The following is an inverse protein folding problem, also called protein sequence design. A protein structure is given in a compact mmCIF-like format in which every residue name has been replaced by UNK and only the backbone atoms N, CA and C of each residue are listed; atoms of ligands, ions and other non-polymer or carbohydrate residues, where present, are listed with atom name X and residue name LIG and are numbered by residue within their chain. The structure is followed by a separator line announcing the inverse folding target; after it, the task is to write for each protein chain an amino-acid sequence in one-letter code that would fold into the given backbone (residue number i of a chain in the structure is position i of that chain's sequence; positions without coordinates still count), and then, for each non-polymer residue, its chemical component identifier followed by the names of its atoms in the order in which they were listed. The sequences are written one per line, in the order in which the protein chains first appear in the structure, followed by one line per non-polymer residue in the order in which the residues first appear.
data_IF_227613559543
#
_entry.id   IF_227613559543
#
_cell.length_a   1.000
_cell.length_b   1.000
_cell.length_c   1.000
_cell.angle_alpha   90.00
_cell.angle_beta   90.00
_cell.angle_gamma   90.00
#
_symmetry.space_group_name_H-M   'P 1'
#
loop_
_entity.id
_entity.type
_entity.pdbx_description
1 polymer ?
#
# COMPACT_ATOMS: atom_id res chain seq x y z
N UNK A 1 4.29 -18.56 -0.97
CA UNK A 1 4.87 -18.78 0.81
C UNK A 1 4.79 -20.00 0.70
N UNK A 2 6.28 -21.08 1.44
CA UNK A 2 6.10 -21.70 1.70
C UNK A 2 5.75 -22.39 3.16
N UNK A 3 4.49 -22.02 3.91
CA UNK A 3 4.48 -22.98 5.32
C UNK A 3 5.01 -24.37 4.78
N UNK A 4 5.80 -24.60 5.69
CA UNK A 4 6.56 -26.39 5.85
C UNK A 4 5.51 -26.46 6.69
N UNK A 5 4.89 -27.68 5.83
CA UNK A 5 3.79 -28.39 6.91
C UNK A 5 4.66 -29.23 8.10
N UNK A 6 4.47 -28.79 9.17
CA UNK A 6 4.87 -29.07 10.44
C UNK A 6 4.04 -30.71 10.82
N UNK A 7 4.85 -32.03 10.34
CA UNK A 7 4.05 -32.89 10.75
C UNK A 7 4.33 -33.24 12.21
N UNK A 8 3.22 -33.49 13.36
CA UNK A 8 3.41 -34.14 14.32
C UNK A 8 3.06 -32.51 15.29
N UNK A 9 2.86 -32.69 16.59
CA UNK A 9 2.58 -31.72 17.81
C UNK A 9 1.32 -30.94 17.37
N UNK A 10 -0.02 -31.77 16.35
CA UNK A 10 -1.31 -30.99 16.21
C UNK A 10 -1.86 -30.45 17.87
N UNK A 11 -2.01 -31.60 18.86
CA UNK A 11 -2.51 -30.96 20.20
C UNK A 11 -1.91 -29.43 20.76
N UNK A 12 -0.41 -29.51 20.53
CA UNK A 12 0.19 -28.71 20.83
C UNK A 12 -0.25 -27.25 19.51
N UNK A 13 -0.53 -27.13 18.81
CA UNK A 13 -0.88 -26.40 17.62
C UNK A 13 -2.22 -25.71 18.13
N UNK A 14 -3.17 -26.83 18.46
CA UNK A 14 -4.56 -26.44 18.94
C UNK A 14 -4.45 -25.65 20.34
N UNK A 15 -3.57 -26.31 21.38
CA UNK A 15 -3.61 -25.37 22.46
C UNK A 15 -3.05 -24.20 22.14
N UNK A 16 -2.55 -23.79 21.43
CA UNK A 16 -1.35 -22.52 20.94
C UNK A 16 -2.40 -21.55 20.46
N UNK A 17 -3.42 -21.85 19.73
CA UNK A 17 -4.61 -21.05 18.93
C UNK A 17 -5.66 -21.02 19.79
N UNK A 18 -6.10 -21.42 20.84
CA UNK A 18 -6.97 -21.84 21.93
C UNK A 18 -5.81 -20.44 22.87
N UNK A 19 -4.65 -20.53 23.28
CA UNK A 19 -4.15 -19.73 23.82
C UNK A 19 -4.31 -17.80 23.50
N UNK A 20 -4.49 -17.99 22.23
CA UNK A 20 -4.69 -16.64 21.43
C UNK A 20 -5.71 -16.13 21.31
N UNK A 21 -6.85 -17.22 21.63
CA UNK A 21 -8.04 -17.07 22.01
C UNK A 21 -8.25 -15.98 23.57
N UNK A 22 -7.90 -16.64 24.41
CA UNK A 22 -7.40 -16.67 25.71
C UNK A 22 -6.89 -15.33 25.69
N UNK A 23 -5.48 -14.86 25.11
CA UNK A 23 -5.14 -13.63 25.42
C UNK A 23 -5.27 -12.33 24.96
N UNK A 24 -6.36 -12.98 24.17
CA UNK A 24 -7.29 -11.79 23.17
C UNK A 24 -8.61 -11.19 24.10
N UNK A 25 -9.50 -12.13 25.40
CA UNK A 25 -10.23 -11.98 26.22
C UNK A 25 -10.18 -11.98 27.75
N UNK A 26 -9.28 -12.56 27.79
CA UNK A 26 -8.78 -12.27 29.50
C UNK A 26 -8.59 -11.11 30.09
N UNK A 27 -8.62 -9.91 29.18
CA UNK A 27 -8.79 -8.57 30.11
C UNK A 27 -9.80 -8.48 31.15
N UNK A 28 -11.12 -8.98 30.32
CA UNK A 28 -12.60 -8.21 30.98
C UNK A 28 -13.72 -7.47 30.29
N UNK A 29 -13.29 -6.93 29.35
CA UNK A 29 -13.58 -6.24 28.57
C UNK A 29 -14.79 -6.54 27.82
N UNK A 30 -15.84 -5.78 27.11
CA UNK A 30 -16.40 -7.10 26.40
C UNK A 30 -15.63 -6.44 25.03
N UNK A 31 -15.89 -7.57 23.90
CA UNK A 31 -15.06 -8.50 22.96
C UNK A 31 -15.80 -6.96 21.63
N UNK A 32 -14.67 -6.57 21.31
CA UNK A 32 -14.76 -5.72 19.85
C UNK A 32 -15.99 -5.87 19.08
N UNK A 33 -16.86 -5.09 18.79
CA UNK A 33 -17.76 -5.16 17.42
C UNK A 33 -16.72 -4.93 15.63
N UNK A 34 -16.72 -6.42 15.13
CA UNK A 34 -16.11 -5.38 13.97
C UNK A 34 -17.03 -4.48 13.09
N UNK A 35 -18.20 -4.21 13.53
CA UNK A 35 -18.81 -2.51 13.22
C UNK A 35 -17.96 -2.13 14.14
N UNK A 36 -17.92 -1.94 15.29
CA UNK A 36 -17.28 -0.56 15.78
C UNK A 36 -15.48 -0.27 15.16
N UNK A 37 -14.86 -1.45 14.92
CA UNK A 37 -13.73 -1.28 14.54
C UNK A 37 -13.67 -1.01 13.18
N UNK A 38 -14.55 -0.75 11.73
CA UNK A 38 -15.04 -0.48 10.86
C UNK A 38 -15.33 1.04 11.09
N UNK A 39 -16.55 1.63 11.73
CA UNK A 39 -16.95 2.75 11.88
C UNK A 39 -15.85 3.34 12.54
N UNK A 40 -15.23 3.07 13.73
CA UNK A 40 -14.08 4.29 14.64
C UNK A 40 -12.79 3.88 14.24
N UNK A 41 -12.52 3.11 13.64
CA UNK A 41 -11.09 2.94 12.83
C UNK A 41 -10.56 2.67 11.33
N UNK A 42 -11.59 3.81 10.88
CA UNK A 42 -11.81 3.80 9.60
C UNK A 42 -10.15 3.57 8.80
N UNK A 43 -9.26 4.36 9.38
CA UNK A 43 -7.60 4.13 8.57
C UNK A 43 -7.13 3.47 8.31
N UNK A 44 -7.12 2.32 9.75
CA UNK A 44 -7.04 1.52 9.89
C UNK A 44 -7.85 -0.22 8.94
N UNK A 45 -8.91 0.07 8.41
CA UNK A 45 -9.54 -0.57 7.65
C UNK A 45 -9.23 0.02 6.13
N UNK A 46 -8.90 0.94 6.14
CA UNK A 46 -8.43 1.34 4.56
C UNK A 46 -7.31 0.92 4.35
N UNK A 47 -6.32 0.98 5.18
CA UNK A 47 -4.94 0.41 5.12
C UNK A 47 -5.23 -1.06 4.98
N UNK A 48 -5.78 -2.00 5.58
CA UNK A 48 -6.27 -3.02 5.28
C UNK A 48 -6.43 -3.60 3.93
N UNK A 49 -7.57 -2.78 3.29
CA UNK A 49 -8.37 -2.80 2.42
C UNK A 49 -7.21 -2.48 0.64
N UNK A 50 -6.51 -1.34 1.08
CA UNK A 50 -5.13 -0.81 -0.04
C UNK A 50 -4.50 -2.29 0.18
N UNK A 51 -3.54 -2.92 1.22
CA UNK A 51 -2.76 -3.97 0.82
C UNK A 51 -3.04 -5.22 0.41
N UNK A 52 -4.27 -5.71 0.94
CA UNK A 52 -5.22 -6.68 0.90
C UNK A 52 -5.57 -6.73 -0.54
N UNK A 53 -5.85 -5.57 -1.19
CA UNK A 53 -6.20 -5.61 -2.75
C UNK A 53 -7.48 -6.27 -2.40
N UNK A 54 -8.47 -5.87 -1.68
CA UNK A 54 -9.90 -6.32 -1.42
C UNK A 54 -10.83 -4.60 -0.64
N UNK A 55 -11.59 -3.91 -1.62
CA UNK A 55 -12.63 -3.23 -1.23
C UNK A 55 -13.89 -3.77 -0.62
N UNK A 56 -13.33 -4.27 0.82
CA UNK A 56 -14.68 -5.11 1.69
C UNK A 56 -14.61 -4.30 3.18
N UNK A 57 -14.82 -3.24 3.50
CA UNK A 57 -14.88 -2.86 4.71
C UNK A 57 -15.02 -3.55 6.43
N UNK A 58 -16.38 -4.39 6.21
CA UNK A 58 -16.66 -5.08 7.35
C UNK A 58 -15.96 -6.37 7.20
N UNK A 59 -15.30 -6.96 6.03
CA UNK A 59 -14.12 -7.94 6.86
C UNK A 59 -12.79 -7.87 6.53
N UNK A 60 -12.65 -6.56 6.05
CA UNK A 60 -11.19 -5.63 6.71
C UNK A 60 -11.18 -5.48 8.31
N UNK A 61 -12.51 -5.32 8.58
CA UNK A 61 -12.57 -4.87 10.14
C UNK A 61 -12.77 -6.17 10.78
N UNK A 62 -13.42 -7.40 9.91
CA UNK A 62 -13.20 -8.39 10.91
C UNK A 62 -12.06 -9.19 10.83
N UNK A 63 -11.05 -8.83 9.97
CA UNK A 63 -9.50 -9.75 9.81
C UNK A 63 -8.60 -8.66 10.75
N UNK A 64 -9.02 -7.15 10.86
CA UNK A 64 -8.21 -6.67 12.13
C UNK A 64 -8.49 -7.16 13.44
N UNK A 65 -9.95 -7.36 13.36
CA UNK A 65 -10.31 -8.21 14.77
C UNK A 65 -9.84 -9.16 14.72
N UNK A 66 -9.54 -10.25 14.31
CA UNK A 66 -9.19 -11.59 14.23
C UNK A 66 -7.53 -11.38 14.59
N UNK A 67 -6.87 -10.45 13.57
CA UNK A 67 -5.66 -10.31 14.10
C UNK A 67 -4.80 -9.40 14.90
N UNK A 68 -5.91 -8.89 15.95
CA UNK A 68 -5.24 -8.44 17.10
C UNK A 68 -4.80 -7.40 17.22
N UNK A 69 -5.34 -6.62 15.91
CA UNK A 69 -4.83 -5.04 15.49
C UNK A 69 -3.51 -5.16 14.51
N UNK A 70 -2.82 -6.40 14.44
CA UNK A 70 -2.18 -6.34 13.33
C UNK A 70 -2.60 -6.13 12.11
N UNK A 71 -1.71 -4.78 11.50
CA UNK A 71 -2.06 -4.67 9.76
C UNK A 71 -1.75 -5.57 8.84
N UNK A 72 -0.28 -5.83 9.17
CA UNK A 72 0.24 -6.98 7.75
C UNK A 72 -0.93 -8.32 8.37
N UNK A 73 -0.90 -8.70 9.15
CA UNK A 73 -1.76 -10.07 9.49
C UNK A 73 -2.96 -9.76 8.87
N UNK A 74 -3.79 -8.47 9.37
CA UNK A 74 -5.23 -8.28 8.67
C UNK A 74 -4.80 -8.14 7.15
N UNK A 75 -4.14 -7.69 6.82
CA UNK A 75 -3.87 -7.56 5.39
C UNK A 75 -3.75 -8.91 4.48
N UNK A 76 -2.96 -9.75 5.43
CA UNK A 76 -2.39 -10.93 4.78
C UNK A 76 -3.96 -12.06 4.83
N UNK A 77 -4.77 -12.32 5.95
CA UNK A 77 -5.98 -12.23 5.77
C UNK A 77 -6.93 -12.57 4.97
N UNK A 78 -7.16 -10.62 4.84
CA UNK A 78 -7.70 -10.24 3.48
C UNK A 78 -7.70 -10.57 2.00
N UNK A 79 -6.33 -10.72 1.98
CA UNK A 79 -6.16 -11.05 0.34
C UNK A 79 -5.86 -12.47 -0.01
N UNK A 80 -6.15 -13.28 1.51
CA UNK A 80 -6.40 -14.76 1.33
C UNK A 80 -7.79 -15.42 1.22
N UNK A 81 -8.67 -14.49 1.64
CA UNK A 81 -10.51 -14.37 1.96
C UNK A 81 -10.57 -14.10 0.07
N UNK A 82 -9.70 -12.89 -0.63
CA UNK A 82 -9.94 -12.63 -1.85
C UNK A 82 -9.72 -13.47 -2.76
N UNK A 83 -8.57 -14.23 -2.62
CA UNK A 83 -7.91 -15.82 -3.51
C UNK A 83 -8.92 -16.46 -2.93
N UNK A 84 -10.21 -16.94 -2.66
CA UNK A 84 -11.23 -17.99 -2.82
C UNK A 84 -12.69 -17.20 -2.91
N UNK A 85 -12.66 -15.98 -3.50
CA UNK A 85 -13.48 -15.22 -4.24
C UNK A 85 -13.82 -15.22 -5.48
N UNK A 86 -14.89 -15.72 -6.05
CA UNK A 86 -14.84 -15.72 -7.71
C UNK A 86 -14.89 -14.52 -8.67
N UNK A 87 -14.17 -14.72 -9.26
CA UNK A 87 -14.14 -12.93 -10.00
C UNK A 87 -14.97 -13.04 -11.47
N UNK A 88 -16.27 -12.80 -10.90
CA UNK A 88 -17.55 -12.70 -11.82
C UNK A 88 -17.29 -11.50 -12.96
N UNK A 89 -16.46 -10.25 -12.70
CA UNK A 89 -16.54 -9.15 -14.12
C UNK A 89 -15.30 -8.10 -13.24
N UNK A 90 -15.28 -7.91 -14.87
CA UNK A 90 -14.19 -6.72 -14.43
C UNK A 90 -14.48 -5.13 -14.90
N UNK A 91 -14.74 -4.34 -14.02
CA UNK A 91 -15.43 -2.76 -14.14
C UNK A 91 -14.73 -1.88 -15.45
N UNK A 92 -15.07 -1.73 -15.67
CA UNK A 92 -15.21 -0.30 -16.65
C UNK A 92 -14.07 0.49 -15.82
N UNK A 93 -13.70 1.12 -17.33
CA UNK A 93 -12.66 2.07 -16.71
C UNK A 93 -13.11 3.40 -16.12
N UNK A 94 -12.00 4.14 -14.92
CA UNK A 94 -13.35 5.29 -13.78
C UNK A 94 -12.86 5.82 -14.36
N UNK A 95 -13.43 7.21 -14.72
CA UNK A 95 -12.99 8.42 -14.30
C UNK A 95 -12.50 9.07 -13.34
N UNK A 96 -11.78 9.41 -12.96
CA UNK A 96 -11.45 10.09 -11.27
C UNK A 96 -11.77 11.41 -11.08
N UNK A 97 -11.72 12.28 -12.37
CA UNK A 97 -12.36 13.61 -12.76
C UNK A 97 -13.77 14.07 -11.84
N UNK A 98 -14.78 12.56 -12.13
CA UNK A 98 -15.57 12.79 -11.40
C UNK A 98 -16.18 12.12 -10.13
N UNK A 99 -14.81 11.77 -9.17
CA UNK A 99 -14.74 11.68 -8.19
C UNK A 99 -16.34 12.60 -7.49
N UNK A 100 -16.39 11.56 -6.07
CA UNK A 100 -17.48 12.27 -5.13
C UNK A 100 -16.13 12.65 -4.33
N UNK A 101 -15.94 13.98 -4.22
CA UNK A 101 -14.70 14.52 -3.42
C UNK A 101 -15.01 14.52 -2.11
N UNK A 102 -13.90 14.19 -1.58
CA UNK A 102 -14.16 14.45 0.64
C UNK A 102 -13.11 15.04 0.72
N UNK A 103 -11.62 15.24 0.35
CA UNK A 103 -10.67 16.09 0.44
C UNK A 103 -10.12 16.04 -1.10
N UNK A 104 -9.52 17.41 -1.06
CA UNK A 104 -8.87 17.65 -2.41
C UNK A 104 -8.08 19.02 -2.17
N UNK A 105 -6.94 18.38 -2.47
CA UNK A 105 -5.90 19.70 -2.15
C UNK A 105 -4.48 19.43 -2.95
N UNK A 106 -3.86 20.92 -3.06
CA UNK A 106 -2.54 20.90 -4.01
C UNK A 106 -1.45 21.49 -3.08
N UNK A 107 -0.43 20.86 -3.34
CA UNK A 107 0.92 20.75 -2.28
C UNK A 107 1.78 22.14 -3.68
N UNK A 108 1.32 21.92 -4.92
CA UNK A 108 2.15 22.86 -5.82
C UNK A 108 1.78 24.06 -6.11
N UNK A 109 0.25 24.44 -5.69
CA UNK A 109 -0.45 25.27 -6.84
C UNK A 109 -1.36 26.09 -5.24
N UNK A 110 -1.23 27.18 -4.75
CA UNK A 110 -1.65 28.09 -4.36
C UNK A 110 -3.74 27.76 -4.51
N UNK A 111 -3.99 28.52 -5.91
CA UNK A 111 -4.96 28.32 -6.30
C UNK A 111 -5.38 27.27 -7.71
N UNK A 112 -6.12 26.61 -7.41
CA UNK A 112 -6.54 25.16 -8.18
C UNK A 112 -8.25 25.21 -9.03
N UNK A 113 -8.02 24.74 -10.37
CA UNK A 113 -9.82 24.73 -10.61
C UNK A 113 -10.72 24.22 -9.61
N UNK A 114 -11.75 24.70 -9.11
CA UNK A 114 -13.00 24.57 -8.32
C UNK A 114 -12.21 24.28 -7.16
N UNK A 115 -11.38 25.31 -6.53
CA UNK A 115 -11.01 25.37 -5.18
C UNK A 115 -10.11 24.14 -4.64
N UNK A 116 -9.82 23.73 -3.35
CA UNK A 116 -9.41 22.95 -2.53
C UNK A 116 -10.54 22.79 -0.85
N UNK A 117 -10.56 21.39 -1.17
CA UNK A 117 -11.22 21.24 -0.39
C UNK A 117 -10.44 20.13 1.30
N UNK A 118 -10.22 21.04 2.47
CA UNK A 118 -9.11 20.00 3.08
C UNK A 118 -9.51 18.85 3.59
N UNK A 119 -11.32 18.56 4.04
CA UNK A 119 -11.65 17.46 4.32
C UNK A 119 -11.15 17.23 5.79
N UNK A 120 -11.48 16.10 5.96
CA UNK A 120 -11.43 15.43 7.62
C UNK A 120 -9.42 15.05 7.17
N UNK A 121 -8.71 16.00 8.12
CA UNK A 121 -7.20 15.62 8.40
C UNK A 121 -6.85 16.07 9.36
N UNK A 122 -5.88 15.79 10.03
CA UNK A 122 -4.69 16.13 11.49
C UNK A 122 -4.07 16.68 10.82
N UNK A 123 -3.52 16.92 9.62
CA UNK A 123 -2.27 17.89 8.58
C UNK A 123 -2.25 19.18 9.40
N UNK A 124 -2.90 19.90 10.39
CA UNK A 124 -2.93 21.62 10.74
C UNK A 124 -3.00 21.12 11.96
N UNK A 125 -3.35 19.97 12.85
CA UNK A 125 -3.23 19.91 14.29
C UNK A 125 -2.13 19.41 15.11
N UNK A 126 -1.99 19.82 16.34
CA UNK A 126 -0.90 19.48 17.24
C UNK A 126 -1.21 18.26 17.65
N UNK A 127 -0.52 16.74 17.11
CA UNK A 127 -0.88 15.28 17.33
C UNK A 127 -0.59 15.30 19.03
N UNK A 128 -1.12 15.53 19.80
CA UNK A 128 -0.84 15.34 21.08
C UNK A 128 -2.01 14.27 21.76
N UNK A 129 -1.40 13.83 22.19
CA UNK A 129 -2.79 12.48 23.21
C UNK A 129 -3.79 13.31 23.86
N UNK A 130 -5.07 13.39 23.57
CA UNK A 130 -6.26 13.36 23.93
C UNK A 130 -7.24 12.50 25.03
N UNK A 131 -6.69 12.97 25.92
CA UNK A 131 -7.44 12.64 27.44
C UNK A 131 -8.70 12.14 27.29
N UNK A 132 -9.15 13.43 26.70
CA UNK A 132 -10.73 13.31 26.59
C UNK A 132 -11.13 12.17 26.51
N UNK A 133 -10.83 11.23 25.32
CA UNK A 133 -11.13 10.17 24.74
C UNK A 133 -11.46 8.93 26.04
N UNK A 134 -10.65 8.81 26.69
CA UNK A 134 -11.18 8.16 27.88
C UNK A 134 -12.27 8.24 28.71
N UNK A 135 -13.42 9.25 28.42
CA UNK A 135 -14.71 9.23 28.73
C UNK A 135 -15.59 9.38 28.17
N UNK A 136 -15.12 8.97 26.49
CA UNK A 136 -16.31 8.92 25.66
C UNK A 136 -17.15 8.56 25.84
N UNK A 137 -18.86 8.67 26.20
CA UNK A 137 -19.78 8.50 26.21
C UNK A 137 -20.40 8.17 25.23
N UNK A 138 -21.87 7.61 24.74
CA UNK A 138 -22.68 7.94 23.92
C UNK A 138 -23.68 9.31 23.63
N UNK A 139 -24.06 9.70 25.14
CA UNK A 139 -24.44 10.89 25.09
C UNK A 139 -23.58 12.29 24.39
N UNK A 140 -22.41 12.23 24.90
CA UNK A 140 -21.37 13.21 24.50
C UNK A 140 -21.22 13.15 22.47
N UNK A 141 -21.74 12.24 22.11
CA UNK A 141 -21.31 11.89 20.77
C UNK A 141 -22.63 12.74 20.30
N UNK A 142 -23.95 11.81 21.11
CA UNK A 142 -24.90 12.76 20.31
C UNK A 142 -25.24 14.15 20.48
N UNK A 143 -24.21 15.03 21.46
CA UNK A 143 -24.55 16.40 21.84
C UNK A 143 -23.45 17.15 20.70
N UNK A 144 -22.55 16.38 20.61
CA UNK A 144 -21.20 17.06 19.61
C UNK A 144 -21.78 16.58 17.90
N UNK A 145 -22.46 15.55 17.40
CA UNK A 145 -23.15 15.81 16.43
C UNK A 145 -23.99 16.37 16.28
N UNK A 146 -24.90 16.96 17.31
CA UNK A 146 -26.11 17.90 17.19
C UNK A 146 -25.65 19.38 17.44
N UNK A 147 -24.66 19.43 17.71
CA UNK A 147 -23.76 21.04 18.30
C UNK A 147 -23.14 21.11 16.97
N UNK A 148 -22.33 20.64 15.97
CA UNK A 148 -21.15 20.63 15.19
C UNK A 148 -21.88 21.21 13.60
N UNK A 149 -23.51 21.41 13.54
CA UNK A 149 -24.08 22.09 12.42
C UNK A 149 -23.15 21.17 10.88
N UNK A 150 -22.34 20.71 11.04
CA UNK A 150 -22.09 19.78 9.83
C UNK A 150 -22.89 19.30 8.92
N UNK A 151 -24.21 19.97 8.71
CA UNK A 151 -24.98 19.96 7.48
C UNK A 151 -24.07 19.67 5.79
N UNK A 152 -23.81 18.14 6.01
CA UNK A 152 -23.06 17.69 4.61
C UNK A 152 -23.81 17.82 3.44
N UNK A 153 -24.99 17.42 3.68
CA UNK A 153 -26.01 17.69 2.65
C UNK A 153 -26.20 19.42 1.96
N UNK A 154 -25.70 20.56 2.72
CA UNK A 154 -25.52 21.64 1.98
C UNK A 154 -24.79 21.99 1.18
N UNK A 155 -24.24 20.93 0.44
CA UNK A 155 -23.03 21.18 -0.05
C UNK A 155 -22.95 20.95 -1.72
N UNK A 156 -23.21 22.07 -2.45
CA UNK A 156 -23.26 21.87 -3.75
C UNK A 156 -21.81 22.47 -4.14
N UNK A 157 -21.11 20.83 -4.10
CA UNK A 157 -19.91 20.88 -4.80
C UNK A 157 -20.01 20.42 -6.39
N UNK A 158 -19.23 20.79 -7.04
CA UNK A 158 -19.45 20.60 -8.35
C UNK A 158 -19.39 19.10 -8.69
N UNK A 159 -20.33 18.37 -9.88
CA UNK A 159 -19.98 17.37 -10.31
C UNK A 159 -19.02 16.72 -10.99
N UNK A 160 -17.47 17.71 -11.05
CA UNK A 160 -16.10 17.02 -11.66
C UNK A 160 -15.58 18.34 -11.17
N UNK A 161 -14.74 17.82 -11.18
CA UNK A 161 -13.36 18.74 -10.64
C UNK A 161 -12.39 18.93 -11.62
N UNK A 162 -11.71 19.93 -12.38
CA UNK A 162 -10.51 19.50 -13.12
C UNK A 162 -9.19 19.24 -13.35
N UNK A 163 -8.68 17.90 -13.40
CA UNK A 163 -6.99 18.01 -12.63
C UNK A 163 -6.63 18.86 -12.89
N UNK A 164 -5.43 19.20 -11.56
CA UNK A 164 -4.35 20.08 -11.73
C UNK A 164 -3.63 20.14 -13.06
N UNK A 165 -3.33 18.65 -12.89
CA UNK A 165 -1.95 18.53 -14.07
C UNK A 165 -2.54 18.80 -15.30
N UNK A 166 -3.58 18.51 -15.71
CA UNK A 166 -4.67 19.43 -17.04
C UNK A 166 -4.29 20.40 -17.75
N UNK A 167 -3.99 21.65 -16.47
CA UNK A 167 -3.20 23.26 -16.61
C UNK A 167 -2.05 22.82 -17.28
N UNK A 168 -0.95 22.09 -16.65
CA UNK A 168 0.28 21.87 -17.27
C UNK A 168 0.75 21.06 -18.23
N UNK A 169 -0.49 20.10 -18.87
CA UNK A 169 -0.39 19.93 -20.46
C UNK A 169 -0.60 20.75 -21.05
N UNK A 170 -1.87 21.62 -20.83
CA UNK A 170 -2.46 22.51 -21.81
C UNK A 170 -1.50 23.47 -22.55
N UNK A 171 -0.22 24.04 -21.33
CA UNK A 171 1.05 24.98 -21.43
C UNK A 171 2.11 23.88 -22.38
N UNK A 172 2.10 22.65 -22.70
CA UNK A 172 3.03 21.54 -23.22
C UNK A 172 4.03 21.49 -22.31
N UNK A 173 4.26 21.64 -20.98
CA UNK A 173 4.89 21.69 -19.90
C UNK A 173 4.85 20.27 -19.44
N UNK A 174 3.78 19.36 -19.15
CA UNK A 174 4.16 17.54 -18.94
C UNK A 174 4.63 16.99 -20.19
N UNK A 175 5.55 16.60 -19.57
CA UNK A 175 5.78 15.16 -21.03
C UNK A 175 4.79 14.30 -21.04
N UNK A 176 4.73 14.11 -22.30
CA UNK A 176 3.65 12.43 -23.28
C UNK A 176 3.27 11.80 -21.72
N UNK A 177 1.95 11.01 -21.94
CA UNK A 177 2.05 9.83 -21.33
C UNK A 177 2.95 8.79 -22.13
N UNK A 178 3.34 7.85 -20.85
CA UNK A 178 3.98 6.79 -21.67
C UNK A 178 3.29 6.39 -22.63
N UNK A 179 3.52 5.72 -23.88
CA UNK A 179 2.39 5.20 -24.53
C UNK A 179 1.79 3.64 -24.17
N UNK A 180 0.50 3.07 -24.25
CA UNK A 180 -0.35 2.25 -23.51
C UNK A 180 0.53 1.31 -23.90
N UNK A 181 1.21 0.37 -23.53
CA UNK A 181 2.02 -0.82 -23.69
C UNK A 181 0.93 -2.08 -24.37
N UNK A 182 1.53 -3.17 -24.54
CA UNK A 182 0.01 -4.10 -25.13
C UNK A 182 -0.85 -4.54 -23.71
N UNK A 183 -2.30 -4.29 -23.71
CA UNK A 183 -2.62 -4.43 -22.79
C UNK A 183 -2.56 -4.57 -21.00
N UNK A 184 -3.33 -4.77 -21.01
CA UNK A 184 -3.66 -4.63 -18.97
C UNK A 184 -2.99 -5.93 -18.46
N UNK A 185 -2.02 -6.02 -17.76
CA UNK A 185 -1.46 -7.13 -17.28
C UNK A 185 -2.15 -7.67 -15.77
N UNK A 186 -2.44 -8.54 -15.51
CA UNK A 186 -3.18 -8.90 -14.02
C UNK A 186 -1.75 -9.73 -13.18
N UNK A 187 -1.38 -8.55 -12.67
CA UNK A 187 -0.03 -9.37 -11.11
C UNK A 187 -1.28 -10.58 -10.11
N UNK A 188 -1.93 -10.65 -10.44
CA UNK A 188 -3.35 -11.99 -9.62
C UNK A 188 -2.94 -13.04 -10.19
N UNK A 189 -2.47 -13.18 -11.70
CA UNK A 189 -2.86 -13.86 -12.71
C UNK A 189 -1.46 -14.04 -13.47
N UNK A 190 -0.45 -13.54 -13.74
CA UNK A 190 0.60 -13.23 -14.01
C UNK A 190 1.75 -13.00 -13.19
N UNK A 191 2.77 -13.65 -13.55
CA UNK A 191 4.26 -13.20 -12.26
C UNK A 191 4.17 -11.72 -13.21
N UNK A 192 5.19 -10.91 -12.50
CA UNK A 192 6.27 -9.93 -13.12
C UNK A 192 7.37 -10.09 -13.85
N UNK A 193 7.67 -9.38 -14.72
CA UNK A 193 8.71 -9.70 -15.64
C UNK A 193 8.81 -8.43 -15.74
N UNK A 194 10.31 -8.03 -16.20
CA UNK A 194 11.16 -6.64 -16.00
C UNK A 194 11.87 -6.46 -17.48
N UNK A 195 11.67 -5.44 -17.76
CA UNK A 195 11.11 -4.48 -17.64
C UNK A 195 9.65 -4.43 -17.04
N UNK A 196 8.57 -3.75 -16.59
CA UNK A 196 8.08 -4.17 -15.89
C UNK A 196 6.24 -3.30 -16.59
N UNK A 197 5.67 -4.16 -17.13
CA UNK A 197 4.80 -2.99 -17.93
C UNK A 197 3.96 -2.34 -16.59
N UNK A 198 3.99 -0.79 -16.96
CA UNK A 198 3.30 0.27 -15.94
C UNK A 198 1.80 -0.45 -15.40
N UNK A 199 1.13 -1.13 -16.26
CA UNK A 199 -0.30 -1.69 -15.48
C UNK A 199 -0.10 -2.23 -14.39
N UNK A 200 1.21 -3.31 -14.76
CA UNK A 200 1.62 -4.13 -13.45
C UNK A 200 2.29 -3.48 -12.32
N UNK A 201 2.85 -2.35 -12.80
CA UNK A 201 4.27 -1.97 -11.74
C UNK A 201 2.85 -1.21 -11.05
N UNK A 202 2.11 -0.37 -11.63
CA UNK A 202 0.86 0.64 -11.08
C UNK A 202 -0.27 -0.18 -9.91
N UNK A 203 -0.14 -1.46 -10.17
CA UNK A 203 -1.02 -2.78 -9.06
C UNK A 203 0.16 -3.08 -8.22
N UNK A 204 1.29 -3.51 -8.67
CA UNK A 204 2.20 -3.30 -7.46
C UNK A 204 2.49 -2.44 -6.29
N UNK A 205 2.56 -1.97 -6.56
CA UNK A 205 2.71 -0.38 -5.98
C UNK A 205 1.30 0.13 -5.27
N UNK A 206 -0.46 -0.10 -5.66
CA UNK A 206 -1.05 -0.16 -5.05
C UNK A 206 -1.30 -1.47 -4.33
N UNK A 207 -1.18 -2.46 -3.75
CA UNK A 207 -0.72 -3.18 -3.33
C UNK A 207 0.18 -3.49 -2.18
N UNK A 208 1.44 -2.55 -2.57
CA UNK A 208 2.81 -2.41 -1.44
C UNK A 208 1.90 -1.89 -0.06
N UNK A 209 3.24 -2.30 0.71
CA UNK A 209 2.99 -2.28 1.94
C UNK A 209 3.08 -0.63 2.17
N UNK A 210 2.55 0.24 2.77
CA UNK A 210 2.56 2.24 2.88
C UNK A 210 4.19 2.20 3.90
N UNK A 211 4.37 1.41 4.89
CA UNK A 211 5.86 1.76 5.83
C UNK A 211 6.93 1.42 4.58
N UNK A 212 7.04 0.19 4.29
CA UNK A 212 7.95 -0.28 2.93
C UNK A 212 8.20 0.68 1.94
N UNK A 213 6.30 1.06 1.35
CA UNK A 213 6.66 2.06 0.34
C UNK A 213 7.34 3.78 0.66
N UNK A 214 6.66 4.25 2.16
CA UNK A 214 7.02 5.15 2.62
C UNK A 214 8.96 5.30 2.72
N UNK A 215 9.39 4.51 3.20
CA UNK A 215 10.78 4.02 3.14
C UNK A 215 12.02 4.04 2.40
N UNK A 216 11.51 3.43 0.85
CA UNK A 216 11.84 3.57 -0.51
C UNK A 216 11.30 4.90 -0.30
N UNK A 217 10.07 5.96 -0.69
CA UNK A 217 10.45 7.25 -1.29
C UNK A 217 10.88 7.91 -0.60
N UNK A 218 10.78 8.08 0.70
CA UNK A 218 12.14 8.95 1.57
C UNK A 218 13.25 8.66 1.16
N UNK A 219 14.28 7.80 1.00
CA UNK A 219 15.08 7.23 0.60
C UNK A 219 15.59 7.76 -0.77
N UNK A 220 14.74 8.06 -1.78
CA UNK A 220 14.89 8.74 -3.10
C UNK A 220 14.81 10.54 -2.60
N UNK A 221 13.67 10.78 -2.24
CA UNK A 221 13.53 12.07 -1.61
C UNK A 221 14.95 12.90 -0.81
N UNK A 222 15.32 12.05 0.04
CA UNK A 222 16.75 12.18 1.19
C UNK A 222 17.57 12.82 0.82
N UNK A 223 18.66 12.07 -0.31
CA UNK A 223 19.78 11.89 -0.60
C UNK A 223 20.02 11.23 -1.36
N UNK A 224 19.31 10.30 -1.74
CA UNK A 224 20.13 9.58 -2.43
C UNK A 224 19.41 9.28 -4.11
N UNK A 225 18.87 10.03 -4.56
CA UNK A 225 18.57 10.76 -5.92
C UNK A 225 18.23 12.16 -5.89
N UNK A 226 18.06 12.14 -7.47
CA UNK A 226 18.02 13.81 -7.77
C UNK A 226 16.61 14.54 -7.72
N UNK A 227 15.68 13.57 -6.99
CA UNK A 227 14.09 14.35 -7.26
C UNK A 227 13.74 14.67 -6.07
N UNK A 228 13.19 16.34 -6.60
CA UNK A 228 12.53 16.84 -5.44
C UNK A 228 10.70 16.63 -5.97
N UNK A 229 10.12 16.13 -5.89
CA UNK A 229 8.89 15.79 -5.94
C UNK A 229 8.03 17.20 -5.52
N UNK A 230 6.96 17.46 -6.58
CA UNK A 230 5.99 18.18 -5.82
C UNK A 230 4.53 17.58 -6.03
N UNK A 231 3.51 17.69 -4.86
CA UNK A 231 2.60 16.85 -4.45
C UNK A 231 1.33 18.05 -5.93
N UNK A 232 1.02 17.44 -6.87
CA UNK A 232 0.34 18.79 -8.24
C UNK A 232 -1.26 18.27 -7.13
N UNK A 233 -1.49 17.58 -6.63
CA UNK A 233 -3.14 16.78 -6.62
C UNK A 233 -3.30 15.79 -5.84
N UNK A 234 -3.68 15.59 -4.54
CA UNK A 234 -4.03 14.82 -3.82
C UNK A 234 -5.32 14.98 -3.65
N UNK A 235 -6.23 13.44 -3.95
CA UNK A 235 -7.59 13.10 -4.29
C UNK A 235 -7.98 12.60 -2.96
N UNK A 236 -9.29 12.28 -2.13
CA UNK A 236 -9.53 11.23 -1.37
C UNK A 236 -11.26 11.41 -1.89
N UNK A 237 -11.86 10.32 -2.26
CA UNK A 237 -13.50 9.91 -2.55
C UNK A 237 -13.65 9.13 -2.77
N UNK A 238 -15.09 8.99 -3.41
CA UNK A 238 -15.85 7.96 -3.91
C UNK A 238 -16.02 8.42 -5.44
N UNK A 239 -15.57 7.13 -6.09
CA UNK A 239 -15.99 6.48 -7.58
C UNK A 239 -16.61 5.78 -7.94
N UNK A 240 -17.70 6.02 -9.03
CA UNK A 240 -18.61 4.64 -9.15
C UNK A 240 -17.72 3.67 -10.09
N UNK A 241 -18.88 2.54 -9.93
CA UNK A 241 -17.93 1.58 -10.59
C UNK A 241 -19.38 1.07 -11.47
N UNK A 242 -18.72 0.96 -12.46
CA UNK A 242 -19.95 0.30 -13.69
C UNK A 242 -19.05 -1.23 -14.54
N UNK A 243 -19.70 -2.29 -14.42
CA UNK A 243 -19.35 -3.16 -15.44
C UNK A 243 -20.66 -3.69 -16.85
N UNK A 244 -19.59 -3.99 -17.77
CA UNK A 244 -20.18 -4.57 -18.95
C UNK A 244 -20.89 -6.07 -18.31
N UNK A 245 -22.66 -6.46 -18.53
CA UNK A 245 -23.18 -7.28 -18.35
C UNK A 245 -23.46 -7.69 -19.59
N UNK A 246 -23.37 -8.98 -19.78
CA UNK A 246 -23.74 -9.88 -20.89
C UNK A 246 -24.99 -9.90 -21.50
N UNK A 247 -26.23 -9.52 -20.47
CA UNK A 247 -27.99 -9.55 -21.02
C UNK A 247 -27.89 -7.54 -21.14
N UNK A 248 -27.06 -7.10 -21.45
CA UNK A 248 -27.34 -4.93 -20.93
C UNK A 248 -26.37 -4.77 -21.94
N UNK A 249 -27.02 -4.11 -23.02
CA UNK A 249 -26.07 -3.32 -24.09
C UNK A 249 -25.53 -1.71 -23.04
N UNK A 250 -26.26 -1.58 -22.05
CA UNK A 250 -25.25 0.16 -21.37
C UNK A 250 -24.60 -0.84 -20.19
N UNK A 251 -23.98 0.15 -19.46
CA UNK A 251 -22.96 -0.17 -18.29
C UNK A 251 -23.69 -0.17 -17.32
N UNK A 252 -23.65 -1.20 -15.92
CA UNK A 252 -24.43 -1.38 -15.19
C UNK A 252 -23.70 -0.43 -14.04
N UNK A 253 -23.99 0.12 -13.01
CA UNK A 253 -23.73 0.68 -12.03
C UNK A 253 -23.18 -0.39 -10.80
N UNK A 254 -22.69 -0.67 -10.21
CA UNK A 254 -22.44 -1.82 -9.29
C UNK A 254 -21.84 -1.11 -7.81
N UNK A 255 -21.66 0.04 -7.62
CA UNK A 255 -21.72 0.72 -6.33
C UNK A 255 -20.44 1.60 -6.40
N UNK A 256 -20.04 1.86 -5.33
CA UNK A 256 -18.50 3.41 -5.30
C UNK A 256 -18.21 2.80 -4.50
N UNK A 257 -16.08 3.19 -4.47
CA UNK A 257 -15.19 2.55 -3.49
C UNK A 257 -14.85 3.57 -3.22
N UNK A 258 -14.29 4.10 -2.23
CA UNK A 258 -13.87 4.94 -1.77
C UNK A 258 -11.66 4.50 -2.55
N UNK A 259 -11.54 5.81 -2.88
CA UNK A 259 -10.36 5.93 -3.38
C UNK A 259 -9.65 7.15 -2.87
N UNK A 260 -7.92 7.17 -2.97
CA UNK A 260 -6.87 7.99 -2.61
C UNK A 260 -6.19 8.33 -3.65
N UNK A 261 -6.09 9.49 -4.35
CA UNK A 261 -5.51 9.29 -6.11
C UNK A 261 -4.27 10.55 -5.66
N UNK A 262 -3.22 10.41 -5.85
CA UNK A 262 -2.28 11.27 -6.15
C UNK A 262 -1.36 11.43 -7.40
N UNK A 263 -1.44 12.85 -7.53
CA UNK A 263 -0.69 12.87 -8.93
C UNK A 263 0.92 14.14 -8.67
N UNK A 264 1.85 13.32 -8.62
CA UNK A 264 3.21 13.84 -8.32
C UNK A 264 4.05 14.42 -9.66
N UNK A 265 4.46 15.88 -8.81
CA UNK A 265 5.08 16.25 -10.13
C UNK A 265 6.46 16.40 -10.04
N UNK A 266 7.54 15.95 -10.90
CA UNK A 266 8.98 15.85 -10.47
C UNK A 266 9.88 16.83 -11.84
N UNK A 267 10.83 17.49 -11.46
CA UNK A 267 11.53 18.31 -12.13
C UNK A 267 12.11 17.49 -13.45
N UNK A 268 12.00 17.45 -14.74
CA UNK A 268 12.22 17.30 -15.52
C UNK A 268 12.08 15.86 -16.02
N UNK A 269 11.01 15.47 -16.78
CA UNK A 269 11.42 14.23 -17.29
C UNK A 269 12.99 14.38 -18.24
N UNK A 270 13.57 13.01 -17.96
CA UNK A 270 15.13 12.83 -18.79
C UNK A 270 14.41 12.32 -20.51
N UNK A 271 15.07 13.37 -21.21
CA UNK A 271 14.54 14.04 -22.45
C UNK A 271 16.04 13.73 -23.32
N UNK A 272 15.61 13.29 -24.55
CA UNK A 272 17.34 13.44 -25.22
C UNK A 272 17.83 14.89 -25.00
N UNK A 273 19.09 14.84 -25.66
CA UNK A 273 20.12 16.34 -25.56
C UNK A 273 19.20 16.98 -26.94
N UNK A 274 18.80 17.89 -26.30
CA UNK A 274 18.32 19.31 -27.27
C UNK A 274 16.64 19.39 -27.40
N UNK A 275 16.37 18.36 -26.73
CA UNK A 275 14.92 18.59 -26.71
C UNK A 275 14.43 19.41 -25.22
N UNK A 276 13.05 19.95 -25.30
CA UNK A 276 13.00 21.01 -24.59
C UNK A 276 12.35 20.28 -23.25
N UNK A 277 12.83 21.23 -22.34
CA UNK A 277 12.98 20.48 -20.69
C UNK A 277 11.65 20.09 -20.36
N UNK A 278 10.48 18.98 -19.81
CA UNK A 278 9.37 18.82 -19.67
C UNK A 278 9.39 18.15 -17.92
N UNK A 279 8.84 18.87 -16.93
CA UNK A 279 7.80 17.53 -16.19
C UNK A 279 7.54 16.76 -16.17
N UNK A 280 7.75 15.76 -15.10
CA UNK A 280 7.40 14.13 -15.34
C UNK A 280 6.19 14.32 -14.27
N UNK A 281 5.37 13.10 -14.52
CA UNK A 281 3.98 12.94 -14.06
C UNK A 281 4.35 11.56 -13.26
N UNK A 282 4.38 11.68 -11.72
CA UNK A 282 4.50 10.30 -11.14
C UNK A 282 2.97 9.97 -10.60
N UNK A 283 2.43 8.91 -10.62
CA UNK A 283 0.85 8.19 -10.11
C UNK A 283 0.61 7.56 -9.33
N UNK A 284 -0.24 7.76 -8.25
CA UNK A 284 -0.69 6.81 -7.08
C UNK A 284 -2.46 7.10 -7.20
N UNK A 285 -2.55 5.62 -6.99
CA UNK A 285 -3.98 5.28 -6.75
C UNK A 285 -4.35 3.99 -6.14
N UNK A 286 -5.09 4.36 -4.76
CA UNK A 286 -5.24 3.05 -3.77
C UNK A 286 -6.58 2.89 -3.25
N UNK A 287 -7.22 1.83 -2.56
CA UNK A 287 -8.17 2.12 -1.81
C UNK A 287 -7.98 3.19 -0.77
N UNK A 288 -9.49 3.24 -0.25
CA UNK A 288 -9.39 3.95 1.03
C UNK A 288 -8.97 5.25 1.37
N UNK A 289 -8.65 5.66 2.53
CA UNK A 289 -7.98 7.18 2.72
C UNK A 289 -6.84 6.68 3.30
N UNK A 290 -6.05 6.42 1.87
CA UNK A 290 -4.20 6.49 2.18
C UNK A 290 -3.13 7.39 1.38
N UNK A 291 -3.30 8.12 2.21
CA UNK A 291 -2.84 9.58 1.32
C UNK A 291 -1.55 9.71 1.34
N UNK A 292 -0.75 8.62 2.41
CA UNK A 292 1.19 8.69 2.65
C UNK A 292 0.91 7.67 1.44
N UNK A 293 0.56 6.76 1.28
CA UNK A 293 0.49 5.54 0.40
C UNK A 293 0.51 6.21 -0.98
N UNK A 294 -0.42 6.89 -1.71
CA UNK A 294 -0.78 7.05 -2.98
C UNK A 294 0.28 7.93 -3.01
N UNK A 295 0.89 9.04 -2.11
CA UNK A 295 1.89 9.85 -2.35
C UNK A 295 3.06 8.91 -2.64
N UNK A 296 3.82 8.30 -1.75
CA UNK A 296 4.59 7.27 -1.94
C UNK A 296 4.23 6.48 -3.41
N UNK A 297 3.47 6.12 -3.56
CA UNK A 297 3.34 5.65 -4.88
C UNK A 297 3.65 6.45 -6.20
N UNK A 298 2.98 7.65 -6.04
CA UNK A 298 3.19 8.82 -7.36
C UNK A 298 4.94 9.02 -7.17
N UNK A 299 5.61 8.96 -5.96
CA UNK A 299 6.77 8.90 -5.85
C UNK A 299 7.68 8.30 -7.05
N UNK A 300 7.24 6.98 -6.43
CA UNK A 300 7.99 5.54 -6.48
C UNK A 300 7.62 4.76 -7.88
N UNK A 301 6.43 5.66 -8.65
CA UNK A 301 5.70 5.38 -10.25
C UNK A 301 7.31 6.60 -11.08
N UNK A 302 7.57 7.32 -10.23
CA UNK A 302 8.03 8.31 -11.17
C UNK A 302 10.05 7.71 -11.01
N UNK A 303 10.64 7.54 -9.90
CA UNK A 303 11.43 7.42 -9.09
C UNK A 303 12.33 5.77 -10.20
N UNK A 304 11.31 4.96 -9.96
CA UNK A 304 11.52 3.63 -10.98
C UNK A 304 11.44 3.65 -12.48
N UNK A 305 11.42 4.76 -13.08
CA UNK A 305 12.08 5.02 -14.31
C UNK A 305 13.08 5.81 -14.43
N UNK A 306 13.59 6.20 -13.64
CA UNK A 306 15.07 6.49 -13.86
C UNK A 306 16.55 5.71 -15.02
N UNK A 307 16.48 6.62 -15.93
CA UNK A 307 17.48 5.76 -16.81
C UNK A 307 19.10 5.70 -16.04
N UNK A 308 19.02 6.47 -15.41
CA UNK A 308 20.29 6.68 -14.40
C UNK A 308 21.33 5.50 -14.81
N UNK A 309 22.75 5.83 -15.31
CA UNK A 309 24.00 4.08 -15.24
C UNK A 309 23.81 3.54 -14.08
N UNK A 310 23.59 4.31 -12.87
CA UNK A 310 23.99 4.04 -11.59
C UNK A 310 22.59 4.52 -10.43
N UNK A 311 21.81 3.44 -10.10
CA UNK A 311 20.66 3.74 -9.78
C UNK A 311 20.68 3.12 -8.07
N UNK A 312 20.46 4.31 -7.47
CA UNK A 312 19.81 4.13 -6.12
C UNK A 312 18.50 3.16 -6.11
N UNK A 313 18.61 2.50 -4.81
CA UNK A 313 18.01 1.22 -4.48
C UNK A 313 16.22 1.58 -5.22
N UNK A 314 15.83 2.65 -4.69
CA UNK A 314 14.66 3.30 -4.56
C UNK A 314 14.36 3.74 -6.75
N UNK A 315 15.46 3.61 -7.09
CA UNK A 315 15.28 3.89 -8.16
C UNK A 315 15.42 2.72 -9.05
N UNK A 316 15.46 1.26 -8.49
CA UNK A 316 15.85 -0.14 -9.38
C UNK A 316 14.22 -0.36 -9.21
N UNK A 317 13.89 -1.02 -10.43
CA UNK A 317 12.14 -1.39 -10.19
C UNK A 317 12.24 -2.34 -10.10
N UNK A 318 12.67 -3.49 -10.06
CA UNK A 318 12.76 -4.79 -9.73
C UNK A 318 13.23 -4.67 -7.96
N UNK A 319 14.15 -3.90 -7.54
CA UNK A 319 13.94 -4.04 -6.13
C UNK A 319 12.84 -3.55 -5.68
N UNK A 320 12.82 -2.42 -6.21
CA UNK A 320 11.17 -1.78 -5.29
C UNK A 320 9.70 -2.58 -5.27
N UNK A 321 9.86 -3.21 -6.62
CA UNK A 321 8.70 -3.86 -6.65
C UNK A 321 8.52 -5.03 -5.77
N UNK A 322 9.34 -5.77 -5.71
CA UNK A 322 10.24 -7.16 -4.74
C UNK A 322 9.74 -7.12 -3.07
N UNK A 323 10.55 -5.48 -3.01
CA UNK A 323 10.80 -5.32 -1.39
C UNK A 323 9.34 -4.27 -0.89
N UNK A 324 8.51 -4.14 -1.18
CA UNK A 324 6.96 -3.26 -0.93
C UNK A 324 5.73 -4.13 -0.42
N UNK A 325 5.96 -5.53 -0.94
CA UNK A 325 5.28 -6.47 -0.45
C UNK A 325 5.27 -6.97 0.96
N UNK A 326 4.87 -6.03 1.76
CA UNK A 326 4.72 -6.41 3.48
C UNK A 326 4.18 -7.47 3.89
N UNK A 327 3.23 -8.05 3.22
CA UNK A 327 2.84 -9.42 3.30
C UNK A 327 4.01 -10.71 2.81
N UNK A 328 4.49 -10.82 1.59
CA UNK A 328 5.92 -11.28 1.35
C UNK A 328 6.74 -11.40 2.41
N UNK A 329 6.69 -10.47 2.27
CA UNK A 329 8.45 -9.55 3.25
C UNK A 329 7.76 -10.45 4.71
N UNK A 330 6.88 -10.04 5.58
CA UNK A 330 6.54 -10.80 6.53
C UNK A 330 6.63 -12.46 6.86
N UNK A 331 5.72 -13.18 5.54
CA UNK A 331 6.06 -14.33 5.32
C UNK A 331 7.52 -14.88 5.20
N UNK A 332 8.25 -14.66 4.67
CA UNK A 332 9.29 -14.78 4.89
C UNK A 332 10.25 -14.71 5.54
N UNK A 333 10.19 -13.37 6.21
CA UNK A 333 10.79 -13.37 7.53
C UNK A 333 10.42 -14.35 8.78
N UNK A 334 9.09 -14.37 8.75
CA UNK A 334 8.47 -15.37 10.08
C UNK A 334 8.94 -17.11 9.58
N UNK A 335 9.04 -17.34 8.66
CA UNK A 335 9.72 -18.64 8.29
C UNK A 335 10.94 -18.98 9.31
N UNK A 336 12.01 -17.69 9.35
CA UNK A 336 12.80 -18.28 9.97
C UNK A 336 12.35 -18.41 11.75
N UNK A 337 11.19 -18.58 12.44
CA UNK A 337 10.83 -18.97 13.45
C UNK A 337 10.74 -20.82 13.38
N UNK A 338 10.26 -21.13 11.99
CA UNK A 338 10.04 -22.50 11.89
C UNK A 338 11.32 -23.07 12.01
N UNK A 339 11.39 -25.00 12.37
CA UNK A 339 12.55 -25.22 12.71
C UNK A 339 13.64 -25.83 11.67
N UNK A 340 14.94 -24.84 11.41
CA UNK A 340 16.15 -24.96 10.61
C UNK A 340 17.22 -26.24 11.63
N UNK A 341 16.96 -26.97 12.12
CA UNK A 341 17.90 -27.33 13.19
C UNK A 341 18.85 -28.71 12.21
N UNK A 342 17.86 -29.11 10.81
CA UNK A 342 18.96 -30.02 9.91
C UNK A 342 19.86 -28.99 9.18
N UNK A 343 19.34 -28.08 8.83
CA UNK A 343 20.43 -27.09 8.24
C UNK A 343 21.58 -26.79 8.88
N UNK A 344 21.18 -25.93 10.28
CA UNK A 344 21.93 -25.55 10.91
C UNK A 344 23.20 -26.45 11.31
N UNK A 345 22.71 -27.54 11.83
CA UNK A 345 23.80 -28.89 11.98
C UNK A 345 24.46 -29.12 11.18
N UNK A 346 24.42 -29.70 10.11
CA UNK A 346 25.58 -29.31 8.68
C UNK A 346 26.18 -28.48 8.96
N UNK A 347 25.61 -27.06 9.00
CA UNK A 347 27.10 -25.92 9.35
C UNK A 347 27.67 -26.38 10.12
N UNK A 348 27.26 -26.63 11.48
CA UNK A 348 28.04 -27.05 12.17
C UNK A 348 28.95 -28.13 12.50
N UNK A 349 28.59 -28.95 11.52
CA UNK A 349 29.67 -29.91 11.23
C UNK A 349 30.86 -29.90 10.70
N UNK A 350 30.31 -29.01 9.60
CA UNK A 350 31.11 -28.42 8.65
C UNK A 350 32.19 -27.63 9.13
N UNK A 351 31.94 -26.48 10.35
CA UNK A 351 32.53 -25.67 10.30
C UNK A 351 33.68 -26.50 11.44
N UNK A 352 32.98 -27.43 12.33
CA UNK A 352 33.72 -28.15 13.57
C UNK A 352 35.22 -29.23 12.79
N UNK A 353 34.84 -29.52 11.30
CA UNK A 353 35.67 -29.97 10.49
C UNK A 353 36.62 -28.80 9.98
N UNK A 354 36.54 -28.24 9.77
CA UNK A 354 37.34 -26.82 9.09
C UNK A 354 38.38 -26.35 10.16
N UNK A 355 37.62 -26.33 11.43
CA UNK A 355 38.49 -25.81 12.63
C UNK A 355 39.38 -26.77 12.79
N UNK A 356 38.86 -28.22 13.23
CA UNK A 356 39.79 -29.46 13.57
C UNK A 356 41.28 -29.74 12.57
N UNK A 357 40.74 -29.35 11.27
CA UNK A 357 41.87 -29.25 10.66
C UNK A 357 42.93 -28.32 10.20
N UNK A 358 42.93 -27.08 10.89
CA UNK A 358 43.76 -26.09 11.30
C UNK A 358 44.39 -26.07 12.24
N UNK A 359 43.93 -26.55 13.28
CA UNK A 359 44.33 -27.45 14.69
C UNK A 359 45.71 -28.97 14.51
N UNK A 360 45.27 -29.54 13.45
CA UNK A 360 46.57 -30.17 12.99
C UNK A 360 48.05 -29.51 12.45
N UNK A 361 48.95 -29.67 13.45
CA UNK A 361 50.08 -28.97 13.00
C UNK A 361 50.69 -29.46 11.74
N UNK A 362 51.00 -28.79 10.91
CA UNK A 362 51.81 -29.01 9.35
C UNK A 362 52.58 -30.45 9.85
N UNK A 363 52.17 -31.22 9.17
CA UNK A 363 53.45 -32.70 9.22
C UNK A 363 54.19 -32.31 9.09
N UNK A 364 55.53 -32.97 10.13
CA UNK A 364 56.79 -32.55 10.38
C UNK A 364 57.33 -33.68 8.72
N UNK A 365 58.40 -32.38 8.24
CA UNK A 365 59.15 -33.08 6.80
C UNK A 365 59.52 -34.21 7.30
N UNK A 366 59.54 -35.46 6.37
CA UNK A 366 60.07 -36.44 6.46
C UNK A 366 61.74 -35.89 6.47
N UNK A 367 62.54 -36.05 7.43
CA UNK A 367 64.24 -36.35 7.83
C UNK A 367 64.87 -37.39 6.61
N UNK A 368 65.12 -36.48 5.53
CA UNK A 368 65.88 -37.29 4.91
C UNK A 368 66.89 -38.34 5.72
N UNK A 369 67.73 -38.95 6.19
CA UNK A 369 68.61 -39.60 6.53
C UNK A 369 69.74 -39.62 4.81
#
# INVERSE_FOLDING_TARGET
MGYVAVSGGSEAITRAEELVRYFRLRGGSAPLEAQQIRDQQRLAVDKVMGEGSLYAPTVAALALKQAEGDSIEASFILRAYRATQPRRYTSLAVDTAAMDVVRRISGAFQDIPGGQILGPTRDYSQRLVDFSLLGEKEQVIGDFLAGTGLDLADRTLPDSFPKVVSLLREEGLLAPPEAAGHGLRDITRESLSFPCPRSAKLQSLARGETGAMMAMAYSSIRGYGDIHPYLGELRVGYVKMYITHPAKAEPVYVGKVLVTEAEIIAQYAEGEKGTVPRLSLGYGLCFGHNELKAIAMGILDRTTRSKAPQKAPAEDEEFVLYHIDGIEASGFVAHWKLPHYVTFQSTLDRLRRSQALKEEPPDAAPQDD
#
